data_IF_209035465847
#
_entry.id   IF_209035465847
#
_cell.length_a   1.000
_cell.length_b   1.000
_cell.length_c   1.000
_cell.angle_alpha   90.00
_cell.angle_beta   90.00
_cell.angle_gamma   90.00
#
_symmetry.space_group_name_H-M   'P 1'
#
loop_
_entity.id
_entity.type
_entity.pdbx_description
1 polymer ?
#
# COMPACT_ATOMS: atom_id res chain seq x y z
N UNK A 1 -5.78 -56.48 -41.15
CA UNK A 1 -6.47 -55.68 -40.01
C UNK A 1 -5.27 -55.02 -39.69
N UNK A 2 -5.21 -53.82 -39.91
CA UNK A 2 -4.03 -52.85 -39.17
C UNK A 2 -5.04 -51.77 -38.09
N UNK A 3 -4.55 -52.26 -36.98
CA UNK A 3 -5.01 -50.72 -35.87
C UNK A 3 -3.81 -50.02 -35.89
N UNK A 4 -4.51 -48.72 -36.28
CA UNK A 4 -3.43 -47.57 -35.83
C UNK A 4 -4.12 -46.85 -34.52
N UNK A 5 -3.05 -47.33 -33.91
CA UNK A 5 -2.88 -46.68 -31.89
C UNK A 5 -2.98 -44.99 -32.08
N UNK A 6 -3.86 -44.25 -31.87
CA UNK A 6 -3.55 -42.68 -31.83
C UNK A 6 -2.84 -42.20 -30.70
N UNK A 7 -1.49 -42.15 -30.66
CA UNK A 7 -0.84 -41.76 -29.42
C UNK A 7 -1.33 -40.33 -29.38
N UNK A 8 -2.29 -40.08 -28.04
CA UNK A 8 -2.10 -38.54 -27.17
C UNK A 8 -1.00 -38.16 -27.24
N UNK A 9 -0.22 -37.13 -28.01
CA UNK A 9 0.15 -36.19 -28.15
C UNK A 9 -0.14 -35.06 -27.26
N UNK A 10 0.47 -35.24 -25.97
CA UNK A 10 0.23 -33.68 -24.76
C UNK A 10 1.05 -32.95 -25.30
N UNK A 11 0.41 -31.42 -25.93
CA UNK A 11 1.53 -30.32 -26.26
C UNK A 11 1.03 -29.33 -25.31
N UNK A 12 2.66 -29.85 -24.43
CA UNK A 12 2.99 -28.94 -23.09
C UNK A 12 3.01 -27.88 -23.62
N UNK A 13 2.04 -26.41 -23.94
CA UNK A 13 2.21 -25.09 -24.26
C UNK A 13 2.52 -24.43 -23.41
N UNK A 14 4.30 -24.00 -23.36
CA UNK A 14 4.73 -22.82 -22.60
C UNK A 14 4.99 -21.39 -22.85
N UNK A 15 3.78 -20.56 -22.81
CA UNK A 15 3.53 -19.12 -23.62
C UNK A 15 4.17 -18.00 -22.68
N UNK A 16 5.22 -17.53 -23.10
CA UNK A 16 5.68 -16.52 -22.71
C UNK A 16 4.51 -15.28 -22.81
N UNK A 17 4.81 -13.94 -21.53
CA UNK A 17 3.71 -12.95 -21.60
C UNK A 17 3.90 -12.10 -22.70
N UNK A 18 2.70 -12.35 -23.56
CA UNK A 18 2.66 -11.26 -24.81
C UNK A 18 2.66 -12.48 -25.99
N UNK A 19 2.37 -13.83 -26.10
CA UNK A 19 2.88 -14.32 -26.93
C UNK A 19 1.33 -14.84 -27.79
N UNK A 20 1.37 -14.54 -29.02
CA UNK A 20 0.03 -15.27 -29.99
C UNK A 20 0.56 -16.58 -29.91
N UNK A 21 -0.70 -17.91 -29.22
CA UNK A 21 -0.38 -18.99 -30.20
C UNK A 21 -1.96 -19.22 -30.58
N UNK A 22 -1.34 -19.40 -32.21
CA UNK A 22 -2.54 -20.01 -33.34
C UNK A 22 -2.01 -21.58 -33.06
N UNK A 23 -3.87 -21.91 -32.75
CA UNK A 23 -3.82 -23.54 -32.48
C UNK A 23 -4.59 -23.68 -34.10
N UNK A 24 -4.06 -24.45 -35.06
CA UNK A 24 -5.03 -24.93 -36.64
C UNK A 24 -5.21 -26.40 -36.39
N UNK A 25 -6.92 -26.46 -36.30
CA UNK A 25 -7.27 -27.79 -35.89
C UNK A 25 -7.78 -28.07 -36.94
N UNK A 26 -7.86 -29.03 -37.92
CA UNK A 26 -9.18 -29.40 -38.96
C UNK A 26 -10.93 -29.39 -38.80
N UNK A 27 -11.33 -28.30 -38.43
CA UNK A 27 -12.78 -28.32 -38.39
C UNK A 27 -12.99 -27.38 -37.03
N UNK A 28 -12.34 -26.85 -36.86
CA UNK A 28 -12.63 -26.21 -35.79
C UNK A 28 -12.95 -24.48 -35.64
N UNK A 29 -13.15 -24.16 -34.60
CA UNK A 29 -14.08 -22.39 -34.79
C UNK A 29 -12.65 -21.95 -34.16
N UNK A 30 -12.03 -21.12 -35.29
CA UNK A 30 -10.98 -19.89 -34.92
C UNK A 30 -11.38 -18.60 -34.00
N UNK A 31 -10.71 -18.84 -32.71
CA UNK A 31 -10.73 -18.25 -31.70
C UNK A 31 -10.07 -17.11 -32.22
N UNK A 32 -10.63 -15.56 -32.25
CA UNK A 32 -9.32 -14.44 -33.40
C UNK A 32 -8.26 -13.99 -31.86
N UNK A 33 -8.75 -14.61 -30.78
CA UNK A 33 -8.31 -13.75 -29.99
C UNK A 33 -8.99 -14.17 -28.45
N UNK A 34 -7.43 -15.10 -28.10
CA UNK A 34 -7.62 -15.72 -26.43
C UNK A 34 -6.58 -14.73 -25.72
N UNK A 35 -7.65 -14.07 -25.19
CA UNK A 35 -7.16 -12.88 -23.69
C UNK A 35 -6.97 -13.85 -22.77
N UNK A 36 -5.73 -14.07 -22.42
CA UNK A 36 -5.00 -14.77 -21.57
C UNK A 36 -5.25 -13.72 -19.80
N UNK A 37 -6.31 -13.31 -19.03
CA UNK A 37 -5.88 -13.12 -17.75
C UNK A 37 -5.12 -13.13 -17.03
N UNK A 38 -3.81 -12.99 -16.80
CA UNK A 38 -3.04 -13.63 -15.92
C UNK A 38 -3.15 -12.64 -14.88
N UNK A 39 -3.67 -13.66 -14.08
CA UNK A 39 -3.98 -13.35 -12.79
C UNK A 39 -2.62 -12.29 -11.90
N UNK A 40 -2.94 -11.17 -11.46
CA UNK A 40 -2.30 -10.44 -10.59
C UNK A 40 -1.84 -10.83 -9.87
N UNK A 41 -0.59 -11.07 -9.61
CA UNK A 41 -0.07 -11.89 -8.47
C UNK A 41 -0.17 -10.94 -7.08
N UNK A 42 -0.48 -11.06 -6.32
CA UNK A 42 -0.69 -10.26 -5.14
C UNK A 42 0.59 -10.18 -4.41
N UNK A 43 1.43 -9.38 -4.26
CA UNK A 43 2.71 -9.45 -3.43
C UNK A 43 2.39 -10.33 -2.42
N UNK A 44 3.57 -11.15 -1.81
CA UNK A 44 3.41 -11.52 -0.86
C UNK A 44 3.35 -10.83 0.64
N UNK A 45 2.12 -10.85 1.46
CA UNK A 45 2.30 -9.61 2.67
C UNK A 45 2.85 -10.50 3.86
N UNK A 46 4.14 -9.55 3.53
CA UNK A 46 5.31 -9.67 4.55
C UNK A 46 5.08 -9.28 6.01
N UNK A 47 4.98 -10.01 6.72
CA UNK A 47 5.08 -9.59 8.50
C UNK A 47 6.01 -8.76 9.01
N UNK A 48 5.73 -7.88 9.71
CA UNK A 48 6.50 -7.04 10.71
C UNK A 48 7.25 -7.94 11.54
N UNK A 49 8.65 -7.83 10.97
CA UNK A 49 9.37 -8.80 11.84
C UNK A 49 9.70 -8.00 13.57
N UNK A 50 10.25 -8.31 14.56
CA UNK A 50 10.57 -7.75 15.88
C UNK A 50 11.92 -7.17 15.15
N UNK A 51 12.05 -5.31 15.76
CA UNK A 51 12.64 -4.35 15.83
C UNK A 51 11.99 -3.68 14.24
N UNK A 52 10.74 -3.72 13.53
CA UNK A 52 10.41 -3.03 12.85
C UNK A 52 8.79 -2.04 13.54
N UNK A 53 8.58 -1.04 13.14
CA UNK A 53 7.47 0.07 13.91
C UNK A 53 5.96 -1.22 14.20
N UNK A 54 5.75 -1.64 13.05
CA UNK A 54 4.69 -2.30 12.63
C UNK A 54 4.94 -3.84 13.72
N UNK A 55 5.71 -4.00 14.85
CA UNK A 55 5.72 -5.38 15.76
C UNK A 55 5.35 -4.29 16.77
N UNK A 56 6.03 -3.39 17.02
CA UNK A 56 5.15 -2.42 18.53
C UNK A 56 3.80 -1.83 18.37
N UNK A 57 3.11 -2.07 19.07
CA UNK A 57 1.67 -1.84 19.14
C UNK A 57 1.19 -0.39 19.73
N UNK A 58 1.98 0.49 20.20
CA UNK A 58 2.03 1.77 20.65
C UNK A 58 2.13 2.84 19.29
N UNK A 59 3.88 2.12 18.80
CA UNK A 59 4.33 2.95 17.76
C UNK A 59 3.65 3.06 16.38
N UNK A 60 3.19 1.45 15.85
CA UNK A 60 2.27 1.27 15.18
C UNK A 60 1.38 2.03 15.27
N UNK A 61 -0.02 2.30 16.05
CA UNK A 61 -1.14 2.97 16.27
C UNK A 61 -0.67 4.04 15.92
N UNK A 62 0.06 4.80 17.07
CA UNK A 62 0.62 6.61 16.71
C UNK A 62 0.85 6.88 15.44
N UNK A 63 1.84 5.51 14.18
CA UNK A 63 1.75 5.95 12.86
C UNK A 63 1.15 6.25 12.44
N UNK A 64 -0.10 5.05 12.47
CA UNK A 64 -1.37 5.04 11.80
C UNK A 64 -2.13 6.23 12.00
N UNK A 65 -2.32 6.69 13.51
CA UNK A 65 -3.15 7.71 13.59
C UNK A 65 -2.61 9.19 12.77
N UNK A 66 -0.86 9.21 12.49
CA UNK A 66 -0.75 10.28 11.81
C UNK A 66 -1.15 10.20 10.40
N UNK A 67 -0.95 9.24 10.04
CA UNK A 67 -1.21 8.59 8.37
C UNK A 67 -2.63 9.01 8.28
N UNK A 68 -3.68 8.74 9.11
CA UNK A 68 -5.18 8.92 9.17
C UNK A 68 -5.50 10.46 8.79
N UNK A 69 -4.61 11.22 9.87
CA UNK A 69 -4.49 12.66 10.16
C UNK A 69 -4.41 12.94 8.54
N UNK A 70 -3.00 12.76 8.43
CA UNK A 70 -2.73 13.55 6.67
C UNK A 70 -3.83 13.27 5.94
N UNK A 71 -4.52 11.97 5.63
CA UNK A 71 -5.35 11.55 5.07
C UNK A 71 -6.97 12.60 5.05
N UNK A 72 -7.01 12.99 6.43
CA UNK A 72 -8.25 13.60 6.58
C UNK A 72 -7.89 15.26 5.80
N UNK A 73 -6.78 15.86 6.27
CA UNK A 73 -6.03 16.97 5.58
C UNK A 73 -6.42 16.97 4.05
N UNK A 74 -6.07 15.50 3.75
CA UNK A 74 -6.11 15.60 2.42
C UNK A 74 -7.56 15.51 1.86
N UNK A 75 -8.33 14.87 2.60
CA UNK A 75 -9.57 14.83 2.03
C UNK A 75 -10.13 16.27 2.26
N UNK A 76 -9.86 17.47 2.74
CA UNK A 76 -10.11 18.97 3.40
C UNK A 76 -9.62 19.39 1.94
N UNK A 77 -8.54 19.36 1.43
CA UNK A 77 -7.86 19.98 0.60
C UNK A 77 -8.49 19.50 -0.68
N UNK A 78 -8.94 17.87 -1.19
CA UNK A 78 -9.44 17.52 -2.06
C UNK A 78 -11.00 18.29 -2.53
N UNK A 79 -11.55 18.71 -1.17
CA UNK A 79 -13.08 19.01 -1.07
C UNK A 79 -13.33 20.35 -1.66
N UNK A 80 -12.03 21.09 -0.96
CA UNK A 80 -12.30 22.61 -1.02
C UNK A 80 -11.46 23.28 -2.51
N UNK A 81 -10.80 22.43 -3.10
CA UNK A 81 -9.44 22.67 -3.98
C UNK A 81 -9.36 21.78 -5.10
N UNK A 82 -10.34 20.72 -5.14
CA UNK A 82 -10.39 19.39 -6.14
C UNK A 82 -8.69 18.62 -6.86
N UNK A 83 -7.85 18.83 -5.51
CA UNK A 83 -6.40 18.70 -5.41
C UNK A 83 -5.78 17.79 -4.29
N UNK A 84 -6.95 16.53 -3.96
CA UNK A 84 -6.47 15.49 -3.01
C UNK A 84 -5.76 14.37 -3.38
N UNK A 85 -5.10 13.64 -2.84
CA UNK A 85 -4.20 12.83 -3.42
C UNK A 85 -3.61 12.20 -2.20
N UNK A 86 -4.83 11.38 -1.72
CA UNK A 86 -4.90 10.24 -0.87
C UNK A 86 -4.22 8.74 -0.78
N UNK A 87 -3.51 8.38 -2.05
CA UNK A 87 -2.30 7.34 -1.92
C UNK A 87 -1.05 7.23 -1.72
N UNK A 88 -0.72 8.79 -1.67
CA UNK A 88 0.65 9.13 -1.78
C UNK A 88 1.69 9.20 -0.29
N UNK A 89 1.22 8.89 0.29
CA UNK A 89 1.50 9.03 1.81
C UNK A 89 2.28 7.85 1.97
N UNK A 90 1.35 6.31 1.35
CA UNK A 90 2.51 5.20 1.72
C UNK A 90 3.06 5.19 0.62
N UNK A 91 2.97 5.79 -0.63
CA UNK A 91 4.04 5.89 -1.75
C UNK A 91 5.27 6.46 -1.36
N UNK A 92 5.15 7.75 -0.28
CA UNK A 92 6.25 8.45 0.02
C UNK A 92 6.92 7.84 0.85
N UNK A 93 6.01 7.29 2.08
CA UNK A 93 6.92 6.81 2.74
C UNK A 93 8.06 5.76 2.62
N UNK A 94 7.45 4.95 1.29
CA UNK A 94 8.28 3.86 1.01
C UNK A 94 9.24 4.40 -0.21
N UNK A 95 8.97 5.53 -0.78
CA UNK A 95 10.13 6.30 -1.37
C UNK A 95 11.71 7.04 -0.75
N UNK A 96 10.84 7.69 0.63
CA UNK A 96 11.46 7.93 1.68
C UNK A 96 12.74 7.10 2.41
N UNK A 97 11.76 6.17 3.19
CA UNK A 97 12.58 5.04 3.96
C UNK A 97 12.98 3.49 3.42
N UNK A 98 12.50 3.54 1.94
CA UNK A 98 12.58 1.88 1.44
C UNK A 98 12.16 1.13 1.64
N UNK A 99 10.67 1.32 2.77
CA UNK A 99 10.26 -0.09 2.94
C UNK A 99 8.94 0.36 3.36
N UNK A 100 7.59 -0.52 3.78
CA UNK A 100 6.23 0.13 4.00
C UNK A 100 6.96 0.73 5.70
N UNK A 101 5.74 1.71 5.54
CA UNK A 101 6.08 2.41 7.03
C UNK A 101 6.05 0.83 8.60
N UNK A 102 5.07 0.17 8.33
CA UNK A 102 5.20 -0.85 9.40
C UNK A 102 6.23 -2.01 9.19
N UNK A 103 7.17 -1.75 7.89
CA UNK A 103 8.75 -2.61 8.08
C UNK A 103 10.01 -1.72 8.36
N UNK A 104 9.42 -0.32 8.35
CA UNK A 104 10.66 0.72 8.67
C UNK A 104 11.11 -0.06 10.50
N UNK A 105 12.43 0.14 10.51
CA UNK A 105 13.37 0.03 11.64
C UNK A 105 13.06 0.60 13.17
N UNK A 106 12.50 0.53 14.14
CA UNK A 106 12.19 0.68 14.98
C UNK A 106 12.76 2.30 15.43
N UNK A 107 14.23 2.44 15.13
CA UNK A 107 15.38 2.76 15.33
C UNK A 107 15.18 4.62 14.36
N UNK A 108 14.04 3.97 13.70
CA UNK A 108 13.89 5.07 12.60
C UNK A 108 12.89 5.78 13.35
N UNK A 109 11.97 5.35 13.70
CA UNK A 109 10.70 6.06 14.40
C UNK A 109 10.34 7.58 14.61
N UNK A 110 11.54 7.99 15.22
CA UNK A 110 11.62 9.42 15.33
C UNK A 110 11.20 10.71 14.02
N UNK A 111 12.45 9.91 13.24
CA UNK A 111 12.22 10.14 11.99
C UNK A 111 11.31 10.44 10.76
N UNK A 112 10.33 9.31 11.00
CA UNK A 112 8.99 8.69 10.50
C UNK A 112 7.95 9.80 10.85
N UNK A 113 8.30 9.86 12.66
CA UNK A 113 6.80 10.75 12.88
C UNK A 113 7.07 12.10 12.46
N UNK A 114 8.44 12.90 12.56
CA UNK A 114 8.77 14.34 12.49
C UNK A 114 8.64 14.39 10.64
N UNK A 115 8.73 13.65 9.92
CA UNK A 115 8.52 13.19 8.58
C UNK A 115 6.92 13.20 8.11
N UNK A 116 6.01 12.46 8.75
CA UNK A 116 5.00 12.63 8.83
C UNK A 116 3.67 13.99 9.23
N UNK A 117 4.27 14.38 10.22
CA UNK A 117 3.79 15.59 11.29
C UNK A 117 4.08 16.67 9.99
N UNK A 118 5.79 17.18 9.38
CA UNK A 118 5.93 17.93 8.16
C UNK A 118 5.19 17.77 6.86
N UNK A 119 4.60 16.57 6.64
CA UNK A 119 3.67 16.71 5.62
C UNK A 119 2.18 16.74 6.13
N UNK A 120 1.74 16.88 7.26
CA UNK A 120 0.48 17.18 7.52
C UNK A 120 0.52 18.89 7.95
N UNK A 121 1.30 19.52 8.30
CA UNK A 121 1.98 21.19 8.40
C UNK A 121 1.77 21.64 7.33
N UNK A 122 2.56 20.70 6.01
CA UNK A 122 2.74 21.30 4.45
C UNK A 122 1.73 21.22 3.22
N UNK A 123 0.22 20.27 4.49
CA UNK A 123 -1.11 20.55 3.34
C UNK A 123 -1.67 21.86 3.31
N UNK A 124 -2.43 22.35 2.66
CA UNK A 124 -2.88 23.69 2.36
C UNK A 124 -3.73 23.87 3.95
N UNK A 125 -4.70 22.94 4.27
CA UNK A 125 -4.88 22.88 5.57
C UNK A 125 -4.11 22.93 7.34
N UNK A 126 -3.24 22.34 6.98
CA UNK A 126 -2.31 22.32 7.69
C UNK A 126 -1.23 24.07 8.35
N UNK A 127 -1.27 24.60 6.97
CA UNK A 127 -0.53 25.64 6.79
C UNK A 127 -2.05 26.88 7.41
N UNK A 128 -2.76 26.53 7.07
CA UNK A 128 -4.25 27.46 7.62
C UNK A 128 -4.27 26.98 9.07
N UNK A 129 -4.48 26.11 9.78
CA UNK A 129 -4.35 25.63 10.97
C UNK A 129 -3.29 26.26 12.14
N UNK A 130 -2.07 25.97 11.28
CA UNK A 130 -0.51 26.93 11.77
C UNK A 130 -0.57 27.95 12.11
N UNK A 131 -1.25 28.39 10.76
CA UNK A 131 -1.35 30.39 11.10
C UNK A 131 -2.48 30.83 11.24
N UNK A 132 -3.16 29.88 12.19
CA UNK A 132 -4.06 30.64 13.23
C UNK A 132 -3.67 30.04 15.00
N UNK A 133 -2.82 29.23 14.80
CA UNK A 133 -2.21 29.00 16.29
C UNK A 133 -2.78 27.44 16.28
N UNK A 134 -3.41 26.79 15.50
CA UNK A 134 -4.51 25.53 15.96
C UNK A 134 -3.44 24.21 15.85
N UNK A 135 -3.53 23.29 16.65
CA UNK A 135 -3.16 22.46 16.74
C UNK A 135 -3.69 21.20 15.45
N UNK A 136 -2.60 20.93 14.54
CA UNK A 136 -2.52 20.32 13.73
C UNK A 136 -2.54 18.47 14.05
N UNK A 137 -2.11 18.16 14.84
CA UNK A 137 -1.98 16.91 15.61
C UNK A 137 -1.54 16.62 16.71
N UNK A 138 -1.68 15.42 17.71
CA UNK A 138 -1.48 14.83 18.89
C UNK A 138 0.55 14.85 18.73
N UNK A 139 0.86 15.20 19.63
CA UNK A 139 2.63 14.73 19.93
C UNK A 139 2.16 13.04 20.69
N UNK A 140 3.59 12.74 20.65
CA UNK A 140 3.41 10.95 20.46
C UNK A 140 3.21 11.02 22.35
N UNK A 141 3.84 11.94 23.12
CA UNK A 141 3.49 12.36 24.53
C UNK A 141 2.22 12.01 24.85
N UNK A 142 0.87 13.01 24.14
CA UNK A 142 0.04 13.74 24.48
C UNK A 142 -0.99 12.66 23.76
N UNK A 143 -0.58 11.59 22.99
CA UNK A 143 -0.83 10.33 21.69
C UNK A 143 -1.04 9.24 23.30
N UNK A 144 0.10 9.15 23.89
CA UNK A 144 0.49 8.15 24.94
C UNK A 144 -0.31 7.97 26.00
N UNK A 145 -0.53 9.04 26.40
CA UNK A 145 -1.59 9.91 27.71
C UNK A 145 -3.06 9.60 27.45
N UNK A 146 -3.23 9.58 26.20
CA UNK A 146 -4.91 9.51 26.11
C UNK A 146 -5.21 8.29 25.59
N UNK A 147 -3.88 7.40 25.27
CA UNK A 147 -4.15 5.98 25.04
C UNK A 147 -3.58 4.98 26.21
N UNK A 148 -2.49 5.30 27.25
CA UNK A 148 -2.49 4.40 28.06
C UNK A 148 -2.65 4.94 29.71
N UNK A 149 -3.63 6.09 29.25
CA UNK A 149 -4.23 6.83 31.05
C UNK A 149 -5.40 6.43 31.48
N UNK A 150 -5.67 5.20 30.41
CA UNK A 150 -7.02 4.88 31.02
C UNK A 150 -6.78 3.23 31.33
N UNK A 151 -6.17 2.62 32.20
CA UNK A 151 -6.00 1.59 32.95
C UNK A 151 -7.23 2.08 33.99
N UNK A 152 -8.30 1.34 34.02
CA UNK A 152 -9.71 1.42 35.12
C UNK A 152 -8.67 0.76 36.40
N UNK A 153 -7.94 1.47 37.77
CA UNK A 153 -7.90 1.21 38.70
C UNK A 153 -9.53 0.28 39.59
#
# INVERSE_FOLDING_TARGET
>A
MAQKLFEHSQLNIQAASGAQVMVASPGGIQAQQVVIKTAKRRAPNVMPTQGAIGHNLAKRNYTLHLIERYNDFQKWDASKLGKGKFIVIHRAIKTEFGSKWDLVPESQFPRLVEYLQHRILNSKLGRIKNSRGEKCFSTWEEWLQKNHGGEPQ
#
